data_IF_312048344370
#
_entry.id   IF_312048344370
#
_cell.length_a   1.000
_cell.length_b   1.000
_cell.length_c   1.000
_cell.angle_alpha   90.00
_cell.angle_beta   90.00
_cell.angle_gamma   90.00
#
_symmetry.space_group_name_H-M   'P 1'
#
loop_
_entity.id
_entity.type
_entity.pdbx_description
1 polymer ?
#
# COMPACT_ATOMS: atom_id res chain seq x y z
N UNK A 1 5.37 22.29 6.05
CA UNK A 1 3.99 21.50 5.92
C UNK A 1 3.48 21.93 7.38
N UNK A 2 1.51 22.44 6.46
CA UNK A 2 0.78 22.86 7.24
C UNK A 2 0.22 22.03 8.15
N UNK A 3 -0.18 21.48 9.70
CA UNK A 3 -0.41 20.51 10.49
C UNK A 3 -1.88 20.54 10.38
N UNK A 4 -2.44 20.52 9.06
CA UNK A 4 -3.93 20.13 8.64
C UNK A 4 -3.82 19.50 7.34
N UNK A 5 -5.40 18.79 7.69
CA UNK A 5 -5.51 17.85 6.52
C UNK A 5 -5.83 18.81 5.20
N UNK A 6 -5.69 18.54 4.00
CA UNK A 6 -5.40 19.11 2.89
C UNK A 6 -7.35 19.68 2.28
N UNK A 7 -7.74 19.13 2.28
CA UNK A 7 -9.63 19.76 2.52
C UNK A 7 -9.81 20.76 3.48
N UNK A 8 -8.73 20.95 4.87
CA UNK A 8 -9.31 21.60 5.60
C UNK A 8 -8.61 23.57 6.04
N UNK A 9 -7.53 23.58 5.05
CA UNK A 9 -6.35 24.36 4.88
C UNK A 9 -7.55 25.47 4.10
N UNK A 10 -7.15 27.00 4.74
CA UNK A 10 -8.35 27.85 4.29
C UNK A 10 -7.20 28.85 4.00
N UNK A 11 -8.04 30.23 3.75
CA UNK A 11 -7.02 31.34 3.61
C UNK A 11 -6.16 31.73 4.68
N UNK A 12 -6.91 31.83 6.01
CA UNK A 12 -6.14 32.17 7.10
C UNK A 12 -5.28 31.17 7.43
N UNK A 13 -5.01 29.82 7.31
CA UNK A 13 -3.77 29.58 7.45
C UNK A 13 -2.54 30.27 6.78
N UNK A 14 -2.80 30.52 5.44
CA UNK A 14 -1.93 30.78 4.29
C UNK A 14 -1.04 32.54 4.96
N UNK A 15 -2.22 32.80 5.65
CA UNK A 15 -2.20 34.20 6.23
C UNK A 15 -1.14 34.27 7.50
N UNK A 16 -1.68 33.27 8.60
CA UNK A 16 -0.91 33.05 9.31
C UNK A 16 0.47 32.46 9.20
N UNK A 17 0.90 31.74 8.29
CA UNK A 17 2.27 31.62 7.62
C UNK A 17 2.83 33.26 7.11
N UNK A 18 1.94 33.95 6.66
CA UNK A 18 2.28 35.25 6.05
C UNK A 18 2.60 36.19 7.68
N UNK A 19 2.11 36.35 8.46
CA UNK A 19 2.34 37.00 9.99
C UNK A 19 3.35 36.11 10.59
N UNK A 20 3.42 35.33 10.72
CA UNK A 20 4.69 34.62 11.31
C UNK A 20 5.59 34.17 10.59
N UNK A 21 5.76 35.32 9.32
CA UNK A 21 7.22 35.21 8.49
C UNK A 21 7.83 34.15 8.38
N UNK A 22 6.70 32.83 8.26
CA UNK A 22 7.60 31.75 7.90
C UNK A 22 8.13 31.64 6.56
N UNK A 23 9.32 31.45 6.58
CA UNK A 23 9.98 31.09 5.53
C UNK A 23 9.93 29.89 5.03
N UNK A 24 10.38 29.85 3.33
CA UNK A 24 11.00 28.86 2.98
C UNK A 24 11.66 28.11 3.37
N UNK A 25 11.69 26.57 3.09
CA UNK A 25 12.99 25.88 3.12
C UNK A 25 12.84 24.07 3.08
N UNK A 26 13.06 22.96 4.64
CA UNK A 26 12.85 22.07 3.86
C UNK A 26 11.34 21.39 3.65
N UNK A 27 10.54 21.91 4.30
CA UNK A 27 8.78 21.69 4.14
C UNK A 27 7.78 22.15 3.68
N UNK A 28 8.47 23.45 3.09
CA UNK A 28 7.56 24.39 2.56
C UNK A 28 8.80 25.32 1.33
N UNK A 29 7.57 25.23 0.07
CA UNK A 29 7.99 25.95 -0.90
C UNK A 29 7.02 26.76 -1.35
N UNK A 30 6.84 28.36 -1.90
CA UNK A 30 6.17 29.24 -2.32
C UNK A 30 6.47 29.65 -3.97
N UNK A 31 5.06 29.75 -4.83
CA UNK A 31 4.82 29.74 -6.05
C UNK A 31 3.89 31.08 -6.41
N UNK A 32 4.47 32.15 -7.12
CA UNK A 32 3.55 32.45 -7.77
C UNK A 32 2.30 32.11 -8.47
N UNK A 33 2.87 31.54 -9.59
CA UNK A 33 2.02 31.07 -10.45
C UNK A 33 2.56 29.40 -10.71
N UNK A 34 1.43 28.56 -11.18
CA UNK A 34 1.62 27.11 -11.97
C UNK A 34 2.04 27.06 -12.66
N UNK A 35 2.86 25.94 -12.81
CA UNK A 35 4.18 25.72 -13.71
C UNK A 35 3.19 25.64 -15.41
N UNK A 36 3.61 26.66 -16.36
CA UNK A 36 3.25 26.98 -17.93
C UNK A 36 3.36 25.48 -18.57
N UNK A 37 3.41 25.85 -20.10
CA UNK A 37 3.49 24.80 -20.96
C UNK A 37 5.06 24.63 -21.45
N UNK A 38 5.88 25.53 -20.92
CA UNK A 38 7.19 25.39 -21.61
C UNK A 38 7.94 24.00 -20.76
N UNK A 39 8.78 23.48 -21.23
CA UNK A 39 9.40 22.23 -20.83
C UNK A 39 10.28 23.17 -19.51
N UNK A 40 10.80 24.06 -19.35
CA UNK A 40 11.93 24.59 -18.00
C UNK A 40 10.98 24.47 -16.87
N UNK A 41 9.76 25.29 -16.96
CA UNK A 41 8.67 25.41 -16.15
C UNK A 41 8.48 24.10 -15.72
N UNK A 42 8.09 23.09 -16.60
CA UNK A 42 7.75 21.82 -16.03
C UNK A 42 8.98 20.92 -15.26
N UNK A 43 10.13 21.03 -15.97
CA UNK A 43 11.17 20.66 -15.28
C UNK A 43 11.67 20.95 -13.81
N UNK A 44 11.52 22.25 -13.72
CA UNK A 44 11.52 22.91 -12.06
C UNK A 44 10.32 22.47 -11.43
N UNK A 45 9.20 22.55 -11.79
CA UNK A 45 8.02 22.02 -10.88
C UNK A 45 8.22 20.32 -10.43
N UNK A 46 8.06 19.79 -11.75
CA UNK A 46 8.90 18.30 -11.20
C UNK A 46 9.80 17.84 -10.41
N UNK A 47 11.13 19.17 -10.58
CA UNK A 47 11.92 18.69 -9.64
C UNK A 47 11.58 19.30 -8.18
N UNK A 48 10.99 20.04 -8.12
CA UNK A 48 10.30 20.21 -6.67
C UNK A 48 9.44 19.76 -5.85
N UNK A 49 8.50 18.97 -6.74
CA UNK A 49 7.73 17.75 -6.37
C UNK A 49 9.04 16.62 -5.79
N UNK A 50 9.75 16.49 -6.60
CA UNK A 50 10.57 15.23 -6.61
C UNK A 50 11.56 15.39 -5.01
N UNK A 51 11.79 16.77 -5.36
CA UNK A 51 12.64 17.22 -4.19
C UNK A 51 11.87 17.18 -2.47
N UNK A 52 10.65 17.33 -2.40
CA UNK A 52 10.02 16.69 -1.30
C UNK A 52 10.10 15.67 -0.49
N UNK A 53 9.62 14.71 -2.00
CA UNK A 53 9.52 13.10 -2.07
C UNK A 53 11.07 12.89 -1.69
N UNK A 54 11.61 12.89 -1.95
CA UNK A 54 13.06 12.62 -1.55
C UNK A 54 14.13 12.98 -0.24
N UNK A 55 13.78 13.91 0.23
CA UNK A 55 13.47 14.64 1.69
C UNK A 55 12.99 14.39 2.82
N UNK A 56 11.82 15.20 3.02
CA UNK A 56 11.13 14.75 4.25
C UNK A 56 9.98 14.95 3.96
N UNK A 57 9.46 15.14 2.77
CA UNK A 57 7.98 15.93 2.85
C UNK A 57 7.99 17.27 2.60
N UNK A 58 6.39 17.42 2.27
CA UNK A 58 6.40 19.45 2.57
C UNK A 58 5.08 19.56 1.85
N UNK A 59 4.86 20.78 2.02
CA UNK A 59 3.86 21.49 0.60
C UNK A 59 4.54 22.38 -0.34
N UNK A 60 4.00 22.14 -1.39
CA UNK A 60 4.06 23.53 -2.55
C UNK A 60 3.04 24.31 -2.56
N UNK A 61 3.02 25.59 -2.19
CA UNK A 61 1.98 26.92 -2.38
C UNK A 61 1.86 27.78 -3.15
N UNK A 62 0.75 27.62 -4.19
CA UNK A 62 0.56 28.33 -5.42
C UNK A 62 -0.13 29.35 -5.28
N UNK A 63 0.01 30.26 -5.69
CA UNK A 63 -0.92 31.91 -6.22
C UNK A 63 -0.33 32.81 -4.58
N UNK A 64 1.39 32.58 -3.98
CA UNK A 64 1.82 33.25 -3.02
C UNK A 64 3.05 34.00 -3.69
N UNK A 65 3.54 35.26 -3.61
CA UNK A 65 5.06 35.94 -3.66
C UNK A 65 5.52 35.91 -2.92
N UNK A 66 6.98 35.32 -2.98
CA UNK A 66 7.79 35.13 -2.10
C UNK A 66 8.73 36.71 -2.22
N UNK A 67 9.14 37.13 -0.97
CA UNK A 67 10.34 37.72 -0.94
C UNK A 67 11.65 37.01 -0.95
N UNK A 68 12.36 37.48 -2.34
CA UNK A 68 13.57 36.97 -2.20
C UNK A 68 14.59 36.98 -1.79
N UNK A 69 14.82 37.56 -0.24
CA UNK A 69 15.50 37.91 0.30
C UNK A 69 15.82 36.85 1.29
N UNK A 70 14.10 36.75 1.91
CA UNK A 70 13.91 36.52 3.15
C UNK A 70 13.31 34.96 3.05
N UNK A 71 13.06 34.39 2.04
CA UNK A 71 11.96 33.32 1.53
C UNK A 71 10.76 33.14 2.55
N UNK A 72 10.32 34.62 3.05
CA UNK A 72 8.55 34.70 3.40
C UNK A 72 7.70 35.13 2.45
N UNK A 73 6.70 34.68 3.22
CA UNK A 73 5.34 35.47 2.10
C UNK A 73 5.33 37.10 2.23
N UNK A 74 5.74 37.73 0.78
CA UNK A 74 5.72 39.22 0.29
C UNK A 74 4.20 39.80 0.47
N UNK A 75 3.63 38.56 -0.35
CA UNK A 75 1.66 38.83 -0.63
C UNK A 75 1.14 37.63 -1.24
N UNK A 76 -0.59 37.44 -1.08
CA UNK A 76 -1.08 36.55 -1.46
C UNK A 76 -1.55 36.88 -2.87
N UNK A 77 -1.03 36.98 -3.59
CA UNK A 77 -1.89 37.38 -4.59
C UNK A 77 -3.37 36.59 -5.62
N UNK A 78 -3.22 35.06 -4.84
CA UNK A 78 -3.81 33.99 -5.83
C UNK A 78 -3.27 33.87 -7.48
N UNK A 79 -4.19 32.67 -7.38
CA UNK A 79 -4.13 32.56 -9.34
C UNK A 79 -5.43 32.49 -9.30
N UNK A 80 -5.43 32.78 -10.95
CA UNK A 80 -6.34 33.09 -11.73
C UNK A 80 -7.05 31.68 -12.94
N UNK A 81 -7.63 31.12 -12.42
CA UNK A 81 -7.93 29.52 -12.95
C UNK A 81 -9.41 29.45 -13.54
N UNK A 82 -9.39 29.56 -14.68
CA UNK A 82 -10.68 29.09 -15.33
C UNK A 82 -11.48 27.74 -14.93
N UNK A 83 -10.77 26.74 -14.61
CA UNK A 83 -11.12 25.38 -14.33
C UNK A 83 -10.08 24.61 -13.78
N UNK A 84 -10.43 24.50 -12.30
CA UNK A 84 -9.23 24.67 -11.07
C UNK A 84 -9.40 22.67 -11.21
N UNK A 85 -10.84 22.14 -11.66
CA UNK A 85 -10.35 20.56 -11.97
C UNK A 85 -9.62 20.01 -12.88
N UNK A 86 -9.60 20.97 -14.33
CA UNK A 86 -8.46 20.47 -15.33
C UNK A 86 -7.06 21.09 -14.60
N UNK A 87 -7.13 21.97 -14.12
CA UNK A 87 -5.75 22.31 -13.71
C UNK A 87 -5.13 21.36 -12.89
N UNK A 88 -5.59 20.59 -11.88
CA UNK A 88 -5.10 19.16 -11.07
C UNK A 88 -5.14 18.76 -11.36
N UNK A 89 -5.69 17.96 -12.54
CA UNK A 89 -5.67 16.71 -13.21
C UNK A 89 -4.49 16.78 -14.18
N UNK A 90 -4.36 18.08 -14.87
CA UNK A 90 -2.74 18.34 -15.51
C UNK A 90 -1.95 18.51 -14.55
N UNK A 91 -1.41 18.81 -13.44
CA UNK A 91 -0.83 18.73 -12.54
C UNK A 91 -0.04 17.50 -12.57
N UNK A 92 -1.21 16.72 -11.44
CA UNK A 92 -1.35 15.17 -11.37
C UNK A 92 -0.48 14.29 -12.55
N UNK A 93 -1.37 14.59 -14.00
CA UNK A 93 -0.50 13.79 -15.06
C UNK A 93 0.91 14.08 -15.33
N UNK A 94 1.55 15.41 -15.51
CA UNK A 94 2.62 16.33 -15.71
C UNK A 94 3.58 15.13 -13.97
N UNK A 95 3.04 14.76 -13.10
CA UNK A 95 4.08 14.17 -11.98
C UNK A 95 4.34 12.66 -11.97
N UNK A 96 3.12 12.17 -12.36
CA UNK A 96 3.09 10.67 -13.52
C UNK A 96 3.77 10.55 -14.11
N UNK A 97 3.83 11.18 -15.07
CA UNK A 97 4.61 11.13 -16.12
C UNK A 97 6.04 11.41 -16.14
N UNK A 98 6.18 12.51 -15.29
CA UNK A 98 7.52 13.22 -15.63
C UNK A 98 8.27 12.63 -14.19
N UNK A 99 7.80 11.37 -13.48
CA UNK A 99 8.94 11.21 -11.90
C UNK A 99 8.77 10.10 -12.10
N UNK A 100 9.79 9.14 -12.19
CA UNK A 100 10.12 7.49 -11.99
C UNK A 100 11.28 7.49 -10.76
N UNK A 101 10.95 6.29 -9.91
CA UNK A 101 9.58 5.48 -9.91
C UNK A 101 8.68 6.67 -9.61
N UNK A 102 7.37 6.34 -9.50
CA UNK A 102 6.26 7.11 -9.51
C UNK A 102 6.39 7.91 -7.50
N UNK A 103 5.63 8.90 -7.48
CA UNK A 103 6.13 9.28 -6.10
C UNK A 103 4.09 8.56 -5.44
N UNK A 104 4.32 7.65 -4.63
CA UNK A 104 3.67 7.21 -4.07
C UNK A 104 2.47 8.32 -3.36
N UNK A 105 0.79 8.86 -3.20
CA UNK A 105 0.03 9.52 -2.57
C UNK A 105 0.16 10.98 -2.33
N UNK A 106 0.88 11.75 -3.92
CA UNK A 106 0.79 13.19 -3.98
C UNK A 106 -0.73 13.61 -4.02
N UNK A 107 -0.69 14.44 -3.18
CA UNK A 107 -2.42 14.91 -2.86
C UNK A 107 -2.55 16.72 -3.43
N UNK A 108 -3.25 17.01 -3.78
CA UNK A 108 -3.53 18.32 -4.17
C UNK A 108 -4.61 18.96 -3.49
N UNK A 109 -4.51 20.39 -3.31
CA UNK A 109 -6.03 20.81 -2.50
C UNK A 109 -6.63 21.15 -3.10
N UNK A 110 -8.23 21.22 -2.76
CA UNK A 110 -9.57 21.96 -2.87
C UNK A 110 -8.99 23.70 -3.10
N UNK A 111 -9.21 24.07 -4.25
CA UNK A 111 -9.21 25.78 -4.34
C UNK A 111 -9.55 26.58 -2.82
N UNK A 112 -8.24 26.90 -2.42
CA UNK A 112 -8.42 27.54 -1.49
C UNK A 112 -9.19 29.03 -2.27
N UNK A 113 -10.06 29.14 -1.62
CA UNK A 113 -10.60 31.26 -2.22
C UNK A 113 -10.15 32.35 -0.84
N UNK A 114 -9.60 33.05 -1.97
CA UNK A 114 -9.07 33.89 -1.19
C UNK A 114 -10.41 35.06 -1.42
N UNK A 115 -9.76 36.05 -0.33
CA UNK A 115 -10.30 37.28 -0.14
C UNK A 115 -10.63 38.24 -1.12
N UNK A 116 -9.19 38.51 -2.20
CA UNK A 116 -9.72 38.83 -3.82
C UNK A 116 -10.16 38.57 -4.76
N UNK A 117 -10.97 37.46 -4.61
CA UNK A 117 -11.72 36.54 -5.22
C UNK A 117 -10.89 35.40 -6.46
N UNK A 118 -10.03 35.42 -6.10
CA UNK A 118 -8.63 34.44 -6.88
C UNK A 118 -8.83 32.86 -5.58
N UNK A 119 -7.91 32.50 -5.92
CA UNK A 119 -7.65 31.04 -5.53
C UNK A 119 -6.26 30.47 -5.34
N UNK A 120 -6.18 30.06 -4.03
CA UNK A 120 -4.52 29.25 -3.71
C UNK A 120 -4.84 27.72 -3.93
N UNK A 121 -3.50 26.75 -4.05
CA UNK A 121 -3.23 25.95 -4.32
C UNK A 121 -2.56 25.03 -3.52
N UNK A 122 -2.79 23.80 -2.70
CA UNK A 122 -1.58 23.41 -1.99
C UNK A 122 -1.04 21.96 -2.44
N UNK A 123 0.34 21.47 -2.96
CA UNK A 123 0.29 20.21 -3.36
C UNK A 123 1.18 19.42 -2.09
N UNK A 124 0.38 18.52 -1.85
CA UNK A 124 1.43 18.05 -0.48
C UNK A 124 2.04 16.74 -0.77
N UNK A 125 3.33 17.15 -0.37
CA UNK A 125 4.48 15.49 -1.74
C UNK A 125 4.84 14.93 0.20
N UNK A 126 4.11 13.85 0.19
CA UNK A 126 5.06 12.81 1.50
C UNK A 126 6.04 12.79 1.19
N UNK A 127 7.15 12.29 2.47
CA UNK A 127 8.43 11.77 2.43
C UNK A 127 7.36 10.51 1.98
N UNK A 128 8.96 9.81 0.28
CA UNK A 128 8.36 8.77 -0.13
C UNK A 128 9.45 7.72 0.38
N UNK A 129 9.40 6.47 0.43
CA UNK A 129 9.52 5.02 1.26
C UNK A 129 10.67 4.47 -0.27
N UNK A 130 10.58 4.75 -1.42
CA UNK A 130 10.74 4.22 -2.91
C UNK A 130 11.62 5.88 -3.49
N UNK A 131 12.12 6.02 -2.30
CA UNK A 131 13.13 7.23 -3.05
C UNK A 131 14.61 6.32 -3.01
N UNK A 132 15.34 7.20 -3.97
CA UNK A 132 15.39 8.32 -4.52
C UNK A 132 14.49 8.18 -5.71
N UNK A 133 13.77 9.17 -5.93
CA UNK A 133 13.04 10.12 -7.21
C UNK A 133 13.82 10.83 -8.10
N UNK A 134 13.15 10.34 -9.77
CA UNK A 134 14.32 10.73 -10.65
C UNK A 134 12.96 12.28 -11.92
N UNK A 135 13.84 12.89 -11.73
CA UNK A 135 12.75 13.98 -13.31
C UNK A 135 13.17 12.92 -14.50
N UNK A 136 12.09 12.35 -14.58
CA UNK A 136 12.51 11.43 -15.87
C UNK A 136 12.20 12.44 -17.27
N UNK A 137 11.23 13.62 -17.35
CA UNK A 137 10.83 14.34 -18.21
C UNK A 137 11.72 14.94 -19.39
N UNK A 138 11.70 14.94 -20.28
CA UNK A 138 12.40 14.63 -21.90
C UNK A 138 13.99 14.69 -21.65
N UNK A 139 14.52 13.52 -20.74
CA UNK A 139 15.96 13.21 -20.52
C UNK A 139 16.81 14.21 -19.84
N UNK A 140 16.07 14.90 -18.53
CA UNK A 140 16.72 15.39 -17.80
C UNK A 140 16.79 14.45 -16.44
N UNK A 141 16.87 13.63 -16.02
CA UNK A 141 17.09 12.23 -15.83
C UNK A 141 17.88 12.71 -14.37
N UNK A 142 17.79 13.69 -14.14
CA UNK A 142 18.55 14.02 -12.40
C UNK A 142 17.47 13.98 -11.19
N UNK A 143 18.00 13.91 -10.05
CA UNK A 143 17.61 13.66 -9.02
C UNK A 143 18.22 14.37 -7.45
N UNK A 144 16.50 15.30 -7.43
CA UNK A 144 16.73 16.18 -6.56
C UNK A 144 16.51 15.84 -5.02
N UNK A 145 16.93 16.74 -4.19
CA UNK A 145 16.61 16.65 -2.51
C UNK A 145 16.32 18.36 -1.92
N UNK A 146 16.14 18.12 -0.43
CA UNK A 146 15.96 19.46 -0.10
C UNK A 146 16.64 19.59 1.35
N UNK A 147 17.56 21.08 1.36
CA UNK A 147 17.98 21.24 2.35
C UNK A 147 17.25 22.07 3.27
N UNK A 148 17.83 22.52 4.19
CA UNK A 148 17.22 24.61 4.68
C UNK A 148 17.47 25.57 3.68
N UNK A 149 17.75 25.23 2.74
CA UNK A 149 18.85 26.54 1.78
C UNK A 149 17.45 26.36 0.61
N UNK A 150 16.68 25.16 0.51
CA UNK A 150 15.56 24.34 -0.62
C UNK A 150 16.43 23.63 -1.22
N UNK A 151 16.20 23.44 -2.67
CA UNK A 151 16.12 22.62 -3.55
C UNK A 151 17.70 22.57 -4.05
N UNK A 152 18.30 20.83 -4.11
CA UNK A 152 19.75 21.02 -4.91
C UNK A 152 19.46 19.45 -5.47
N UNK A 153 20.22 19.26 -6.61
CA UNK A 153 20.76 18.25 -7.15
C UNK A 153 21.54 16.78 -6.50
N UNK A 154 20.84 15.81 -6.03
CA UNK A 154 21.80 14.91 -5.17
C UNK A 154 23.19 14.48 -6.20
N UNK A 155 23.96 14.10 -5.56
CA UNK A 155 25.66 13.90 -5.75
C UNK A 155 25.91 12.54 -5.53
N UNK A 156 26.50 11.68 -6.67
CA UNK A 156 26.58 10.14 -5.93
C UNK A 156 26.51 9.49 -5.05
N UNK A 157 27.37 10.08 -3.85
CA UNK A 157 27.24 9.27 -2.42
C UNK A 157 25.80 9.76 -2.03
N UNK A 158 25.33 10.49 -2.22
CA UNK A 158 24.13 11.07 -1.61
C UNK A 158 23.40 10.33 -1.92
N UNK A 159 22.93 9.90 -3.58
CA UNK A 159 22.45 9.12 -4.62
C UNK A 159 23.18 7.31 -3.66
N UNK A 160 24.12 6.84 -3.59
CA UNK A 160 23.92 5.63 -2.45
C UNK A 160 23.25 5.67 -1.79
N UNK A 161 23.81 6.37 -0.45
CA UNK A 161 23.31 6.51 0.31
C UNK A 161 21.06 6.36 0.53
N UNK A 162 20.62 7.47 -0.41
CA UNK A 162 19.25 7.55 -0.48
C UNK A 162 19.02 6.01 -1.20
N UNK A 163 19.58 5.32 -2.49
CA UNK A 163 19.26 3.72 -3.01
C UNK A 163 19.56 2.43 -1.49
N UNK A 164 20.40 3.04 -0.99
CA UNK A 164 20.31 2.27 -0.06
C UNK A 164 19.64 2.16 1.42
N UNK A 165 18.69 3.49 1.51
CA UNK A 165 18.03 3.45 2.73
C UNK A 165 16.11 3.02 2.07
N UNK A 166 16.31 3.02 0.84
CA UNK A 166 15.18 2.68 0.41
C UNK A 166 14.78 0.72 0.39
N UNK A 167 16.15 0.21 -0.17
CA UNK A 167 16.69 -1.39 -0.06
C UNK A 167 16.60 -1.76 0.78
N UNK A 168 16.43 -1.35 2.13
CA UNK A 168 15.98 -1.55 3.58
C UNK A 168 14.87 -1.79 3.61
N UNK A 169 13.93 -1.36 3.30
CA UNK A 169 12.28 -1.37 3.75
C UNK A 169 11.85 -2.50 3.06
N UNK A 170 12.01 -2.52 1.66
CA UNK A 170 11.76 -4.16 0.91
C UNK A 170 12.45 -4.97 1.23
N UNK A 171 13.57 -4.85 1.98
CA UNK A 171 14.27 -6.10 2.58
C UNK A 171 13.55 -6.17 4.18
N UNK A 172 13.27 -5.52 4.75
CA UNK A 172 12.82 -5.50 6.05
C UNK A 172 11.11 -6.55 5.76
N UNK A 173 10.58 -6.16 4.61
CA UNK A 173 9.31 -6.54 4.55
C UNK A 173 9.31 -8.29 4.10
N UNK A 174 10.21 -8.35 3.29
CA UNK A 174 10.33 -9.93 2.68
C UNK A 174 11.37 -10.76 4.10
N UNK A 175 11.97 -10.06 4.85
CA UNK A 175 12.78 -10.97 6.29
C UNK A 175 11.46 -11.34 7.16
N UNK A 176 10.37 -10.29 7.21
CA UNK A 176 9.09 -10.28 8.11
C UNK A 176 8.71 -11.93 7.17
N UNK A 177 8.24 -11.98 6.24
CA UNK A 177 7.48 -12.26 5.38
C UNK A 177 8.24 -13.73 5.67
N UNK A 178 9.42 -14.77 5.19
CA UNK A 178 10.48 -15.25 5.61
C UNK A 178 10.52 -15.99 7.13
N UNK A 179 10.45 -14.98 7.94
CA UNK A 179 10.47 -15.20 9.72
C UNK A 179 9.00 -15.48 9.64
N UNK A 180 7.91 -15.30 9.40
CA UNK A 180 6.07 -15.71 9.39
C UNK A 180 6.59 -17.03 8.86
N UNK A 181 6.91 -17.22 7.38
CA UNK A 181 6.26 -18.65 7.08
C UNK A 181 7.20 -19.78 7.72
N UNK A 182 8.22 -19.05 8.46
CA UNK A 182 9.24 -20.66 9.11
C UNK A 182 8.63 -20.54 10.37
N UNK A 183 7.95 -19.75 11.04
CA UNK A 183 7.19 -19.39 12.13
C UNK A 183 5.87 -20.96 12.07
N UNK A 184 4.96 -20.33 10.63
CA UNK A 184 4.11 -20.57 10.45
C UNK A 184 3.93 -22.15 10.15
N UNK A 185 5.14 -22.01 9.51
CA UNK A 185 5.52 -24.18 8.45
C UNK A 185 5.72 -25.03 10.13
N UNK A 186 6.55 -24.23 11.16
CA UNK A 186 6.58 -24.87 12.42
C UNK A 186 6.10 -25.08 13.68
N UNK A 187 4.23 -24.65 13.05
CA UNK A 187 3.24 -24.49 14.38
C UNK A 187 4.10 -23.71 15.24
N UNK A 188 4.89 -22.83 15.56
CA UNK A 188 5.17 -21.52 16.34
C UNK A 188 3.91 -20.59 16.11
N UNK A 189 2.75 -20.64 16.08
CA UNK A 189 1.14 -19.62 15.94
C UNK A 189 1.32 -19.07 17.37
N UNK A 190 0.23 -18.21 17.32
CA UNK A 190 -0.02 -16.68 18.43
C UNK A 190 -1.15 -17.96 19.04
N UNK A 191 -1.41 -19.30 18.80
CA UNK A 191 -2.27 -19.99 19.47
C UNK A 191 -2.26 -21.63 19.01
N UNK A 192 -2.54 -22.54 19.76
CA UNK A 192 -1.94 -23.69 19.18
C UNK A 192 -3.19 -24.25 17.92
N UNK A 193 -2.25 -25.21 16.96
CA UNK A 193 -3.14 -24.97 15.69
C UNK A 193 -2.59 -26.27 14.95
N UNK A 194 -3.47 -27.00 14.19
CA UNK A 194 -3.41 -28.04 13.79
C UNK A 194 -2.16 -28.27 12.82
N UNK A 195 -1.46 -29.72 12.78
CA UNK A 195 -0.33 -29.75 12.29
C UNK A 195 -0.68 -30.22 10.79
N UNK A 196 -1.16 -29.85 9.58
CA UNK A 196 -1.35 -30.01 8.69
C UNK A 196 -0.86 -29.10 7.82
N UNK A 197 -1.41 -28.94 6.33
CA UNK A 197 -1.21 -27.67 5.45
C UNK A 197 -2.39 -26.62 5.57
N UNK A 198 -1.50 -25.85 4.85
CA UNK A 198 -2.07 -24.46 6.14
C UNK A 198 -2.22 -23.03 4.08
N UNK A 199 -2.97 -22.43 4.26
CA UNK A 199 -3.00 -21.01 3.69
C UNK A 199 -2.59 -20.42 4.27
N UNK A 200 -1.64 -19.10 4.21
CA UNK A 200 -1.37 -17.86 4.81
C UNK A 200 -1.22 -17.03 3.74
N UNK A 201 -1.77 -15.74 4.29
CA UNK A 201 -2.32 -14.33 3.74
C UNK A 201 -1.80 -13.24 4.61
N UNK A 202 -0.91 -12.56 3.99
CA UNK A 202 -0.01 -11.56 4.83
C UNK A 202 -0.63 -10.60 3.88
N UNK A 203 -0.64 -9.08 4.23
CA UNK A 203 -1.20 -7.90 4.02
C UNK A 203 -0.08 -6.98 4.78
N UNK A 204 0.92 -6.30 4.32
CA UNK A 204 1.75 -6.19 5.03
C UNK A 204 2.00 -4.41 4.45
N UNK A 205 1.25 -3.59 4.81
CA UNK A 205 1.51 -1.97 4.82
C UNK A 205 3.05 -1.52 4.98
N UNK A 206 3.40 -0.85 3.38
CA UNK A 206 4.89 -0.49 3.89
C UNK A 206 4.74 0.38 4.87
N UNK A 207 4.53 1.11 5.21
CA UNK A 207 4.59 2.16 6.73
C UNK A 207 4.54 1.72 8.45
N UNK A 208 3.97 -0.12 8.15
CA UNK A 208 4.82 -0.84 8.88
C UNK A 208 6.10 -0.70 9.82
N UNK A 209 6.88 -0.70 9.22
CA UNK A 209 8.19 -0.48 9.65
C UNK A 209 8.75 0.86 9.98
N UNK A 210 8.11 1.45 9.89
CA UNK A 210 8.18 3.31 10.56
C UNK A 210 8.27 3.02 12.30
N UNK A 211 9.09 2.95 13.15
CA UNK A 211 8.99 3.04 14.53
C UNK A 211 7.66 3.79 14.91
N UNK A 212 7.67 5.02 14.35
CA UNK A 212 6.24 5.72 15.27
C UNK A 212 5.14 5.05 14.68
N UNK A 213 4.83 4.25 14.01
CA UNK A 213 3.59 3.73 13.50
C UNK A 213 2.52 2.50 14.22
N UNK A 214 1.98 3.20 14.82
CA UNK A 214 1.28 2.45 15.87
C UNK A 214 -0.34 2.33 15.49
N UNK A 215 -1.63 1.57 15.25
CA UNK A 215 -2.65 1.68 15.20
C UNK A 215 -3.37 1.27 16.68
N UNK A 216 -4.41 2.03 16.70
CA UNK A 216 -5.75 1.24 18.11
C UNK A 216 -5.99 0.23 17.64
N UNK A 217 -5.89 -1.15 18.40
CA UNK A 217 -5.99 -2.48 17.97
C UNK A 217 -8.07 -2.56 18.83
N UNK A 218 -8.29 -1.66 19.64
CA UNK A 218 -9.45 -1.45 20.16
C UNK A 218 -10.97 -1.18 19.10
N UNK A 219 -10.46 -0.90 18.01
CA UNK A 219 -10.97 -0.32 17.12
C UNK A 219 -11.64 -1.54 16.66
N UNK A 220 -11.11 -2.88 16.65
CA UNK A 220 -11.05 -4.41 15.89
C UNK A 220 -11.82 -5.38 17.17
N UNK A 221 -10.97 -4.99 18.34
CA UNK A 221 -11.92 -5.32 19.84
C UNK A 221 -13.75 -5.16 20.19
N UNK A 222 -13.81 -4.07 19.49
CA UNK A 222 -15.10 -3.42 20.10
C UNK A 222 -16.29 -3.97 18.79
N UNK A 223 -15.47 -4.42 17.65
CA UNK A 223 -16.26 -5.38 16.82
C UNK A 223 -15.42 -6.48 15.87
N UNK A 224 -15.59 -7.12 16.33
CA UNK A 224 -14.74 -8.10 16.07
C UNK A 224 -14.82 -8.76 14.43
N UNK A 225 -16.31 -8.77 13.52
CA UNK A 225 -16.65 -9.01 12.49
C UNK A 225 -15.47 -8.62 11.57
N UNK A 226 -15.43 -7.36 11.90
CA UNK A 226 -14.17 -6.56 10.69
C UNK A 226 -12.99 -7.16 10.65
N UNK A 227 -12.42 -8.40 11.67
CA UNK A 227 -11.56 -9.18 11.01
C UNK A 227 -11.82 -10.44 11.79
N UNK A 228 -13.00 -11.23 10.63
CA UNK A 228 -12.90 -12.45 10.83
C UNK A 228 -12.19 -13.74 10.22
N UNK A 229 -11.88 -14.94 11.11
CA UNK A 229 -10.76 -16.03 10.67
C UNK A 229 -11.22 -16.59 9.49
N UNK A 230 -10.16 -16.98 8.09
CA UNK A 230 -10.78 -17.28 7.18
C UNK A 230 -11.45 -18.74 7.63
N UNK A 231 -12.28 -18.90 6.71
CA UNK A 231 -13.40 -20.36 6.64
C UNK A 231 -13.52 -20.81 8.17
N UNK A 232 -14.26 -19.90 8.28
CA UNK A 232 -14.84 -19.52 9.99
C UNK A 232 -16.85 -19.53 9.94
N UNK A 233 -17.19 -20.60 10.70
CA UNK A 233 -18.31 -19.91 11.31
C UNK A 233 -18.78 -19.36 13.06
N UNK A 234 -17.85 -18.86 13.41
CA UNK A 234 -17.51 -18.51 14.78
C UNK A 234 -15.95 -18.20 15.27
N UNK A 235 -15.49 -17.47 16.04
CA UNK A 235 -14.43 -17.46 16.89
C UNK A 235 -14.29 -16.67 18.17
N UNK A 236 -13.24 -17.11 18.66
CA UNK A 236 -12.78 -16.35 19.77
C UNK A 236 -11.93 -15.05 19.40
N UNK A 237 -11.58 -14.53 20.63
CA UNK A 237 -10.53 -13.37 20.21
C UNK A 237 -9.62 -12.98 21.27
N UNK A 238 -8.83 -11.98 21.42
CA UNK A 238 -7.92 -11.83 22.96
C UNK A 238 -7.21 -10.73 22.36
N UNK A 239 -6.24 -9.66 23.23
CA UNK A 239 -5.31 -9.16 22.74
C UNK A 239 -4.01 -9.95 23.18
N UNK A 240 -2.66 -9.85 22.48
CA UNK A 240 -1.54 -10.44 22.60
C UNK A 240 -0.50 -9.14 22.93
N UNK A 241 0.61 -9.62 23.26
CA UNK A 241 1.58 -8.85 22.69
C UNK A 241 2.22 -7.96 21.43
N UNK A 242 1.26 -8.81 20.73
CA UNK A 242 1.59 -8.06 19.51
C UNK A 242 0.66 -7.06 18.72
N UNK A 243 -0.39 -7.53 18.70
CA UNK A 243 -1.64 -6.61 18.96
C UNK A 243 -3.22 -7.68 19.03
N UNK A 244 -3.82 -7.42 18.34
CA UNK A 244 -5.03 -8.79 18.70
C UNK A 244 -5.69 -9.44 17.55
N UNK A 245 -5.90 -10.54 18.19
CA UNK A 245 -5.76 -11.83 18.03
C UNK A 245 -7.54 -12.26 17.58
N UNK A 246 -7.73 -12.86 16.52
CA UNK A 246 -9.29 -13.38 15.98
C UNK A 246 -8.71 -14.92 15.60
N UNK A 247 -9.45 -16.13 16.59
CA UNK A 247 -9.12 -17.56 15.91
C UNK A 247 -10.34 -17.82 16.28
N UNK A 248 -10.38 -19.69 15.58
CA UNK A 248 -11.84 -20.46 15.06
C UNK A 248 -11.02 -21.52 16.18
N UNK A 249 -11.39 -22.31 16.66
CA UNK A 249 -11.38 -23.81 16.99
C UNK A 249 -11.99 -24.62 16.89
N UNK A 250 -11.41 -25.84 17.02
CA UNK A 250 -12.26 -27.13 17.15
C UNK A 250 -12.59 -27.38 18.82
N UNK A 251 -13.71 -28.47 18.86
CA UNK A 251 -13.77 -28.78 20.46
C UNK A 251 -12.14 -29.42 21.52
N UNK A 252 -11.61 -29.30 20.55
CA UNK A 252 -10.45 -29.89 21.47
C UNK A 252 -9.72 -28.79 22.01
N UNK A 253 -10.03 -27.51 21.50
CA UNK A 253 -9.86 -26.26 21.35
C UNK A 253 -8.18 -26.09 20.83
N UNK A 254 -8.27 -26.85 19.88
CA UNK A 254 -7.26 -26.81 18.70
C UNK A 254 -7.25 -25.55 17.62
N UNK A 255 -6.93 -24.64 16.97
CA UNK A 255 -6.77 -23.66 15.90
C UNK A 255 -6.83 -24.36 14.95
N UNK A 256 -8.00 -23.95 13.60
CA UNK A 256 -7.80 -23.72 12.61
C UNK A 256 -7.93 -23.09 11.53
N UNK A 257 -8.28 -21.58 11.94
CA UNK A 257 -8.19 -20.54 11.52
C UNK A 257 -8.01 -19.48 12.66
N UNK A 258 -6.77 -18.48 12.20
CA UNK A 258 -6.93 -17.30 13.32
C UNK A 258 -6.29 -16.28 12.07
N UNK A 259 -6.39 -14.67 12.69
CA UNK A 259 -6.45 -13.48 12.24
C UNK A 259 -5.54 -12.97 13.47
N UNK A 260 -4.54 -12.52 13.00
CA UNK A 260 -3.33 -11.96 13.92
C UNK A 260 -3.33 -10.22 13.14
N UNK A 261 -3.69 -9.32 13.61
CA UNK A 261 -3.35 -7.78 13.72
C UNK A 261 -1.93 -7.60 14.73
N UNK A 262 -0.85 -7.01 13.99
CA UNK A 262 -0.24 -6.35 14.41
C UNK A 262 -0.32 -4.82 15.09
N UNK A 263 0.39 -4.30 15.85
CA UNK A 263 -0.06 -2.91 15.79
C UNK A 263 0.51 -2.03 14.92
N UNK A 264 1.72 -2.47 14.21
CA UNK A 264 2.08 -1.69 13.09
C UNK A 264 1.31 -1.91 11.71
N UNK A 265 -0.10 -2.38 11.91
CA UNK A 265 -0.83 -2.32 10.99
C UNK A 265 -0.96 -3.68 9.81
N UNK A 266 0.13 -4.27 10.10
CA UNK A 266 0.56 -5.81 9.40
C UNK A 266 -0.98 -6.75 9.72
N UNK A 267 -1.70 -7.33 8.65
CA UNK A 267 -2.48 -8.74 8.92
C UNK A 267 -1.57 -9.61 8.50
N UNK A 268 -1.97 -10.38 9.60
CA UNK A 268 -1.27 -12.26 9.10
C UNK A 268 -2.72 -13.44 9.49
N UNK A 269 -3.44 -13.40 8.11
CA UNK A 269 -4.34 -14.61 8.49
C UNK A 269 -3.79 -16.00 7.96
N UNK A 270 -4.13 -17.35 8.88
CA UNK A 270 -3.79 -18.49 8.34
C UNK A 270 -4.96 -19.39 8.53
N UNK A 271 -4.79 -20.38 8.04
CA UNK A 271 -6.12 -21.18 7.30
C UNK A 271 -5.72 -22.58 7.48
N UNK A 272 -6.51 -23.40 7.68
CA UNK A 272 -5.67 -24.98 7.89
C UNK A 272 -6.80 -26.08 7.92
N UNK A 273 -7.80 -25.92 7.49
CA UNK A 273 -9.08 -26.28 7.64
C UNK A 273 -9.68 -27.24 5.75
N UNK A 274 -9.45 -25.87 4.75
CA UNK A 274 -9.75 -26.06 4.19
C UNK A 274 -8.92 -27.41 3.07
N UNK A 275 -7.32 -27.53 3.31
CA UNK A 275 -6.81 -27.93 3.01
C UNK A 275 -6.36 -29.54 3.42
N UNK A 276 -7.26 -29.97 4.37
CA UNK A 276 -7.32 -31.16 5.23
C UNK A 276 -8.07 -32.50 4.25
N UNK A 277 -7.23 -33.66 4.40
CA UNK A 277 -7.01 -34.66 3.33
C UNK A 277 -8.56 -34.90 3.54
N UNK A 278 -9.31 -34.83 1.88
CA UNK A 278 -10.55 -35.56 1.61
C UNK A 278 -10.30 -37.10 1.69
N UNK A 279 -11.27 -37.61 2.55
CA UNK A 279 -10.93 -39.56 1.71
C UNK A 279 -9.74 -39.67 1.57
N UNK A 280 -8.92 -39.40 2.61
CA UNK A 280 -7.50 -39.54 2.32
C UNK A 280 -6.72 -39.17 0.86
N UNK A 281 -7.40 -38.44 0.57
CA UNK A 281 -6.89 -37.57 -1.11
C UNK A 281 -6.27 -35.93 -0.34
N UNK A 282 -5.05 -35.70 -0.77
CA UNK A 282 -4.25 -34.31 -0.93
C UNK A 282 -4.79 -33.47 -1.32
N UNK A 283 -6.36 -32.93 -1.79
CA UNK A 283 -6.71 -32.01 -2.55
C UNK A 283 -6.94 -30.59 -2.00
N UNK A 284 -6.76 -29.77 -2.83
CA UNK A 284 -6.94 -28.45 -3.12
C UNK A 284 -8.34 -28.44 -3.90
N UNK A 285 -9.59 -27.54 -2.67
CA UNK A 285 -10.77 -27.23 -3.18
C UNK A 285 -11.00 -25.90 -4.23
N UNK A 286 -10.82 -26.53 -5.53
CA UNK A 286 -10.76 -25.79 -6.42
C UNK A 286 -11.63 -23.95 -6.29
N UNK A 287 -12.58 -23.98 -6.25
CA UNK A 287 -13.66 -23.02 -5.50
C UNK A 287 -13.82 -22.11 -4.30
N UNK A 288 -13.50 -23.57 -3.50
CA UNK A 288 -13.52 -23.13 -2.27
C UNK A 288 -12.45 -22.03 -1.63
N UNK A 289 -11.61 -22.87 -1.95
CA UNK A 289 -9.90 -21.69 -1.52
C UNK A 289 -10.40 -20.56 -1.92
N UNK A 290 -9.88 -20.14 -3.37
CA UNK A 290 -10.29 -18.82 -4.34
C UNK A 290 -11.39 -17.94 -3.50
N UNK A 291 -12.54 -18.27 -3.20
CA UNK A 291 -13.75 -17.80 -2.98
C UNK A 291 -13.33 -17.09 -1.21
N UNK A 292 -13.32 -18.04 -0.44
CA UNK A 292 -12.66 -17.46 0.63
C UNK A 292 -11.50 -16.66 0.81
N UNK A 293 -10.74 -17.00 0.28
CA UNK A 293 -9.75 -15.78 0.20
C UNK A 293 -9.97 -14.16 -0.37
N UNK A 294 -11.00 -14.63 -1.36
CA UNK A 294 -11.48 -12.79 -2.14
C UNK A 294 -11.77 -12.31 -0.78
N UNK A 295 -13.24 -12.94 0.11
CA UNK A 295 -14.05 -12.49 0.88
C UNK A 295 -13.20 -12.37 2.11
N UNK A 296 -12.07 -13.28 2.39
CA UNK A 296 -11.53 -12.77 3.55
C UNK A 296 -10.76 -11.81 3.44
N UNK A 297 -9.78 -10.98 2.21
CA UNK A 297 -8.80 -10.08 1.62
C UNK A 297 -9.92 -9.20 1.68
N UNK A 298 -11.06 -8.63 0.82
CA UNK A 298 -12.32 -8.11 0.85
C UNK A 298 -12.24 -7.26 2.15
N UNK A 299 -12.52 -8.24 3.35
CA UNK A 299 -12.81 -7.95 4.78
C UNK A 299 -11.13 -7.25 5.31
N UNK A 300 -10.44 -7.60 5.49
CA UNK A 300 -8.98 -6.90 5.44
C UNK A 300 -8.48 -5.75 5.13
N UNK A 301 -8.93 -5.46 3.63
CA UNK A 301 -9.29 -4.67 2.92
C UNK A 301 -9.83 -3.31 3.51
N UNK A 302 -10.99 -3.89 3.99
CA UNK A 302 -11.72 -2.87 4.88
C UNK A 302 -11.77 -2.14 6.24
N UNK A 303 -11.11 -3.22 6.71
CA UNK A 303 -10.65 -3.03 7.96
C UNK A 303 -9.52 -2.49 7.79
N UNK A 304 -8.34 -2.36 7.24
CA UNK A 304 -6.95 -1.37 7.37
C UNK A 304 -7.00 0.10 6.70
N UNK A 305 -8.46 -0.10 5.59
CA UNK A 305 -8.85 1.36 5.78
C UNK A 305 -9.89 2.10 6.40
N UNK A 306 -10.41 1.24 7.27
CA UNK A 306 -11.28 2.21 8.47
C UNK A 306 -10.15 2.63 10.01
N UNK A 307 -8.90 1.81 9.93
CA UNK A 307 -7.86 2.12 10.25
C UNK A 307 -7.09 3.16 9.86
N UNK A 308 -7.34 3.70 8.32
CA UNK A 308 -6.70 5.05 7.98
C UNK A 308 -4.89 4.77 7.44
N UNK A 309 -5.08 3.30 7.22
CA UNK A 309 -3.65 2.58 7.12
C UNK A 309 -3.49 3.33 5.63
N UNK A 310 -2.13 3.97 5.06
CA UNK A 310 -2.07 4.53 4.21
C UNK A 310 -1.60 3.38 2.90
N UNK A 311 -1.72 3.33 1.96
CA UNK A 311 -1.12 2.94 0.65
C UNK A 311 0.36 2.50 0.48
N UNK A 312 1.37 1.91 -0.18
CA UNK A 312 1.20 1.36 -0.67
C UNK A 312 1.12 -0.47 0.42
N UNK A 313 0.11 -1.49 0.09
CA UNK A 313 0.16 -2.81 0.62
C UNK A 313 0.52 -3.93 -0.13
N UNK A 314 1.51 -4.33 0.83
CA UNK A 314 2.20 -5.90 0.10
C UNK A 314 1.01 -6.90 0.35
N UNK A 315 0.90 -7.83 -0.54
CA UNK A 315 0.05 -8.61 -0.63
C UNK A 315 0.94 -10.19 -0.68
N UNK A 316 1.10 -10.93 0.42
CA UNK A 316 1.79 -12.27 0.15
C UNK A 316 0.47 -13.22 0.16
N UNK A 317 0.84 -14.07 -0.35
CA UNK A 317 -0.21 -15.53 -0.61
C UNK A 317 0.77 -16.70 -0.22
N UNK A 318 0.88 -17.70 0.29
CA UNK A 318 1.63 -18.41 0.42
C UNK A 318 0.94 -20.21 1.11
N UNK A 319 1.26 -21.00 0.67
CA UNK A 319 0.65 -22.20 0.76
C UNK A 319 1.60 -23.12 1.49
N UNK A 320 1.75 -24.17 2.67
CA UNK A 320 2.65 -24.54 3.35
C UNK A 320 1.99 -25.96 3.60
N UNK A 321 2.95 -26.86 3.83
CA UNK A 321 2.70 -28.28 4.08
C UNK A 321 1.89 -28.89 2.64
N UNK A 322 2.08 -28.46 1.50
CA UNK A 322 1.49 -28.86 0.55
C UNK A 322 2.29 -29.49 -0.46
N UNK A 323 3.09 -30.15 0.00
CA UNK A 323 3.53 -31.12 -1.29
C UNK A 323 2.77 -32.74 -1.58
N UNK A 324 2.63 -33.00 -2.70
CA UNK A 324 1.52 -34.47 -3.05
C UNK A 324 0.33 -33.78 -2.98
N UNK A 325 -0.46 -32.09 -2.79
CA UNK A 325 -1.63 -31.88 -2.79
C UNK A 325 -1.52 -31.75 -4.47
N UNK A 326 -2.89 -31.96 -5.39
CA UNK A 326 -3.32 -31.51 -6.53
C UNK A 326 -4.52 -31.05 -6.38
N UNK A 327 -4.86 -30.39 -8.11
CA UNK A 327 -6.33 -29.78 -7.49
C UNK A 327 -7.47 -30.35 -7.84
N UNK A 328 -8.45 -30.29 -7.05
CA UNK A 328 -9.72 -30.65 -7.39
C UNK A 328 -10.54 -30.19 -8.29
N UNK A 329 -10.41 -30.50 -9.42
CA UNK A 329 -11.15 -29.99 -10.25
C UNK A 329 -12.66 -31.06 -10.76
N UNK A 330 -13.55 -30.56 -11.63
CA UNK A 330 -15.04 -31.41 -11.78
C UNK A 330 -14.43 -32.34 -12.60
N UNK A 331 -15.52 -33.15 -12.99
CA UNK A 331 -15.50 -34.62 -13.96
C UNK A 331 -15.70 -33.73 -15.28
N UNK A 332 -16.00 -33.07 -15.53
CA UNK A 332 -15.77 -32.06 -16.96
C UNK A 332 -14.78 -31.73 -17.59
N UNK A 333 -13.69 -31.52 -16.41
CA UNK A 333 -12.19 -31.23 -16.49
C UNK A 333 -11.42 -32.61 -15.82
N UNK A 334 -11.76 -33.53 -16.43
CA UNK A 334 -11.24 -35.00 -15.70
C UNK A 334 -10.28 -35.59 -16.94
N UNK A 335 -10.10 -34.72 -18.32
CA UNK A 335 -9.12 -34.86 -19.41
C UNK A 335 -8.09 -33.95 -19.74
N UNK A 336 -7.89 -32.91 -18.45
CA UNK A 336 -6.77 -32.06 -18.11
C UNK A 336 -6.16 -33.28 -17.10
N UNK A 337 -4.76 -33.37 -17.36
CA UNK A 337 -4.15 -33.97 -16.13
C UNK A 337 -3.52 -33.50 -15.34
N UNK A 338 -3.82 -33.52 -14.12
CA UNK A 338 -4.06 -32.78 -12.71
C UNK A 338 -2.75 -33.46 -12.17
N UNK A 339 -1.60 -32.47 -11.53
CA UNK A 339 -0.41 -33.01 -11.25
C UNK A 339 0.16 -32.37 -10.00
N UNK A 340 0.74 -33.65 -9.03
CA UNK A 340 1.32 -32.90 -7.87
C UNK A 340 1.78 -31.75 -7.84
N UNK A 341 1.75 -31.47 -6.45
CA UNK A 341 2.90 -29.89 -6.02
C UNK A 341 4.18 -30.50 -5.75
N UNK A 342 5.34 -30.49 -6.67
CA UNK A 342 6.65 -30.85 -6.21
C UNK A 342 7.34 -30.44 -4.67
N UNK A 343 6.80 -29.09 -4.34
CA UNK A 343 7.62 -28.94 -2.61
C UNK A 343 6.34 -28.16 -1.83
N UNK A 344 6.99 -28.52 -0.79
CA UNK A 344 6.71 -28.11 0.92
C UNK A 344 5.60 -26.97 0.39
N UNK A 345 6.51 -25.72 0.24
CA UNK A 345 6.41 -24.32 0.60
C UNK A 345 6.10 -24.01 -1.10
N UNK A 346 4.76 -22.87 -1.21
CA UNK A 346 4.29 -22.43 -2.37
C UNK A 346 4.29 -21.26 -2.39
N UNK A 347 5.41 -20.41 -2.52
CA UNK A 347 5.27 -19.49 -2.39
C UNK A 347 5.19 -18.57 -3.63
N UNK A 348 3.88 -17.73 -3.52
CA UNK A 348 3.05 -17.34 -5.07
C UNK A 348 3.66 -15.85 -5.06
N UNK A 349 3.35 -15.42 -6.56
CA UNK A 349 3.77 -13.90 -6.48
C UNK A 349 3.48 -12.84 -5.75
N UNK A 350 4.46 -11.68 -5.65
CA UNK A 350 4.26 -10.79 -4.89
C UNK A 350 3.24 -9.56 -5.36
N UNK A 351 2.27 -8.98 -4.43
CA UNK A 351 1.08 -8.23 -5.13
C UNK A 351 1.09 -6.75 -4.54
N UNK A 352 1.33 -5.84 -4.97
CA UNK A 352 1.33 -3.99 -4.71
C UNK A 352 -0.21 -3.60 -5.00
N UNK A 353 -0.48 -3.45 -3.77
CA UNK A 353 -2.02 -2.03 -3.78
C UNK A 353 -0.93 -0.76 -3.89
N UNK A 354 -1.31 -0.27 -4.86
CA UNK A 354 -1.20 1.07 -4.31
C UNK A 354 -2.33 2.40 -4.34
N UNK A 355 -3.07 1.78 -4.30
CA UNK A 355 -4.87 2.33 -3.76
C UNK A 355 -5.70 1.05 -3.14
N UNK A 356 -7.00 1.92 -2.39
CA UNK A 356 -7.83 0.61 -2.22
C UNK A 356 -9.03 0.00 -3.12
N UNK A 357 -8.89 1.27 -4.41
CA UNK A 357 -9.88 1.00 -5.74
C UNK A 357 -9.56 0.29 -6.01
N UNK A 358 -9.83 -0.95 -5.95
CA UNK A 358 -9.55 -2.65 -6.76
C UNK A 358 -10.58 -3.70 -6.39
N UNK A 359 -10.68 -3.92 -7.65
CA UNK A 359 -11.08 -5.39 -7.55
C UNK A 359 -10.69 -6.97 -7.36
N UNK A 360 -10.78 -6.99 -5.77
CA UNK A 360 -10.01 -8.23 -4.90
C UNK A 360 -9.73 -9.38 -5.50
N UNK A 361 -10.88 -9.89 -6.75
CA UNK A 361 -10.45 -11.06 -7.29
C UNK A 361 -9.64 -10.92 -8.72
N UNK A 362 -9.42 -9.79 -8.69
CA UNK A 362 -8.40 -9.64 -10.02
C UNK A 362 -7.36 -9.48 -9.42
N UNK A 363 -7.10 -8.84 -7.94
CA UNK A 363 -5.80 -8.70 -7.78
C UNK A 363 -4.95 -10.01 -6.98
N UNK A 364 -5.79 -10.68 -6.52
CA UNK A 364 -5.59 -12.17 -6.14
C UNK A 364 -5.05 -13.17 -7.27
N UNK A 365 -6.08 -13.04 -8.36
CA UNK A 365 -5.56 -13.72 -10.04
C UNK A 365 -4.36 -14.25 -10.43
N UNK A 366 -3.64 -13.51 -9.99
CA UNK A 366 -1.67 -14.07 -10.50
C UNK A 366 -1.52 -14.95 -9.68
N UNK A 367 -2.07 -14.91 -8.13
CA UNK A 367 -2.10 -15.62 -7.16
C UNK A 367 -2.72 -16.99 -7.26
N UNK A 368 -4.06 -17.07 -7.59
CA UNK A 368 -4.60 -18.35 -8.10
C UNK A 368 -3.99 -18.85 -9.32
N UNK A 369 -3.25 -18.27 -10.48
CA UNK A 369 -3.04 -18.82 -11.93
C UNK A 369 -1.99 -19.52 -11.31
N UNK A 370 -0.74 -19.15 -10.25
CA UNK A 370 0.07 -20.14 -9.77
C UNK A 370 0.16 -21.15 -8.89
N UNK A 371 -1.01 -21.14 -8.48
CA UNK A 371 -1.30 -22.22 -7.36
C UNK A 371 -1.98 -23.10 -8.51
N UNK A 372 -2.57 -23.31 -9.46
CA UNK A 372 -3.27 -24.09 -10.53
C UNK A 372 -2.16 -24.32 -11.52
N UNK A 373 -1.09 -23.32 -11.89
CA UNK A 373 0.33 -23.50 -12.85
C UNK A 373 1.13 -24.76 -11.45
N UNK A 374 0.92 -24.58 -10.55
CA UNK A 374 1.63 -25.70 -9.21
C UNK A 374 0.95 -27.08 -9.76
N UNK A 375 -0.29 -27.38 -10.04
CA UNK A 375 -0.59 -28.48 -10.11
C UNK A 375 -1.05 -29.16 -11.55
N UNK A 376 -0.46 -27.90 -12.58
CA UNK A 376 -0.16 -28.67 -14.13
C UNK A 376 -1.31 -28.14 -14.79
N UNK A 377 -1.88 -27.26 -14.15
CA UNK A 377 -2.98 -26.55 -15.37
C UNK A 377 -2.84 -25.14 -15.60
N UNK A 378 -2.99 -24.54 -17.11
CA UNK A 378 -2.22 -23.11 -17.27
C UNK A 378 -2.97 -21.98 -16.47
N UNK A 379 -3.90 -21.90 -15.95
CA UNK A 379 -4.84 -20.72 -15.02
C UNK A 379 -6.07 -21.37 -14.22
N UNK A 380 -6.34 -20.45 -13.57
CA UNK A 380 -7.63 -21.13 -12.82
C UNK A 380 -8.52 -21.18 -13.78
N UNK A 381 -9.35 -22.25 -13.54
CA UNK A 381 -10.83 -22.33 -14.20
C UNK A 381 -11.88 -21.44 -13.74
N UNK A 382 -12.03 -21.08 -12.76
CA UNK A 382 -12.91 -20.04 -12.11
C UNK A 382 -12.99 -18.39 -13.05
N UNK A 383 -12.24 -18.40 -13.68
CA UNK A 383 -12.41 -16.94 -14.57
C UNK A 383 -12.83 -17.06 -15.74
N UNK A 384 -14.02 -16.35 -16.10
CA UNK A 384 -14.03 -15.98 -17.24
C UNK A 384 -13.15 -15.65 -18.35
N UNK A 385 -13.27 -15.16 -20.14
CA UNK A 385 -13.07 -14.84 -20.82
C UNK A 385 -12.53 -13.41 -20.81
N UNK A 386 -13.39 -12.76 -20.15
CA UNK A 386 -13.20 -11.46 -19.91
C UNK A 386 -12.25 -10.80 -18.24
N UNK A 387 -11.86 -11.77 -17.68
CA UNK A 387 -11.04 -12.05 -16.81
C UNK A 387 -11.86 -11.93 -15.21
N UNK A 388 -13.43 -11.94 -15.15
CA UNK A 388 -14.05 -12.24 -14.02
C UNK A 388 -14.46 -13.06 -13.23
N UNK A 389 -14.24 -13.52 -12.23
CA UNK A 389 -14.37 -14.45 -11.19
C UNK A 389 -15.85 -15.13 -11.51
N UNK A 390 -16.16 -16.23 -12.07
CA UNK A 390 -16.98 -16.83 -11.98
C UNK A 390 -17.17 -18.41 -11.98
N UNK A 391 -16.67 -18.60 -10.82
CA UNK A 391 -16.77 -20.40 -10.37
C UNK A 391 -17.76 -21.23 -11.02
N UNK A 392 -17.35 -22.24 -11.55
CA UNK A 392 -18.17 -23.44 -12.31
C UNK A 392 -17.74 -24.83 -11.53
#
# INVERSE_FOLDING_TARGET
MIPKDLDQIKEEDLQALKENSVPEGKTLEYKQELPSSLDADKKEFLADVSSFANASGGDLIFGVIEDRETGTIESLEGLTIENVDQEILRLDDMIRDGIEPRIPSVSISPPIPLINSKVALVIRVPKSWISPHRVSFRGHDKFYSRSSNGKYPLDVAELRVAFNLSETMTERIRNFRLDRISKIYANETPVPFYDNAKIALHLVPIISFNPAQSYDASIIASDTSKMPPMHSYGWNNRYNLDGFLTHSDDQERISYSYVQFYRNGIIEAVEGQLLQPYKGQLIIPSIAYEQELIKSFTGYLSLLKTLDVEPPIFVFLTLLGVKGYSMAVSERFSFARSHTIDRDILQLPEVILESYDVIPEKVLKPCFDSIWNACGFPKSFNYNDAGEWAPR
#
